data_IF_285841462040
#
_entry.id   IF_285841462040
#
_cell.length_a   1.000
_cell.length_b   1.000
_cell.length_c   1.000
_cell.angle_alpha   90.00
_cell.angle_beta   90.00
_cell.angle_gamma   90.00
#
_symmetry.space_group_name_H-M   'P 1'
#
loop_
_entity.id
_entity.type
_entity.pdbx_description
1 polymer ?
#
# COMPACT_ATOMS: atom_id res chain seq x y z
N UNK A 1 -12.22 20.77 -2.29
CA UNK A 1 -11.06 20.52 -2.12
C UNK A 1 -9.74 21.63 -2.62
N UNK A 2 -10.20 22.14 -3.70
CA UNK A 2 -8.86 22.98 -4.15
C UNK A 2 -8.62 24.16 -3.48
N UNK A 3 -9.42 24.60 -2.57
CA UNK A 3 -9.05 25.49 -1.26
C UNK A 3 -7.98 24.91 -0.49
N UNK A 4 -8.61 23.86 -0.06
CA UNK A 4 -7.88 23.17 1.10
C UNK A 4 -6.24 22.86 0.52
N UNK A 5 -6.37 22.26 -1.10
CA UNK A 5 -4.98 21.62 -1.33
C UNK A 5 -4.02 23.42 -1.68
N UNK A 6 -4.18 24.60 -1.78
CA UNK A 6 -4.06 25.79 -2.04
C UNK A 6 -3.35 25.94 -0.44
N UNK A 7 -4.23 25.93 0.37
CA UNK A 7 -3.78 26.44 2.68
C UNK A 7 -2.62 25.00 2.32
N UNK A 8 -2.89 23.86 2.12
CA UNK A 8 -1.65 22.96 2.35
C UNK A 8 -0.26 23.26 1.57
N UNK A 9 -0.56 23.48 0.69
CA UNK A 9 0.61 24.29 -0.18
C UNK A 9 1.37 25.31 0.55
N UNK A 10 0.71 26.24 0.78
CA UNK A 10 1.49 27.70 1.49
C UNK A 10 1.54 27.34 2.73
N UNK A 11 0.40 27.16 3.58
CA UNK A 11 0.49 27.07 4.96
C UNK A 11 1.14 26.56 5.94
N UNK A 12 2.04 25.10 5.43
CA UNK A 12 2.98 23.98 6.13
C UNK A 12 4.54 24.84 6.72
N UNK A 13 4.53 25.01 8.28
CA UNK A 13 5.32 25.59 8.76
C UNK A 13 6.42 24.65 8.28
N UNK A 14 7.80 25.39 8.41
CA UNK A 14 9.34 24.74 8.46
C UNK A 14 9.34 24.13 9.46
N UNK A 15 9.92 22.67 8.97
CA UNK A 15 9.95 21.19 9.90
C UNK A 15 8.77 20.44 9.93
N UNK A 16 7.69 20.69 9.26
CA UNK A 16 6.78 19.50 8.24
C UNK A 16 7.61 19.08 7.11
N UNK A 17 8.10 18.50 7.12
CA UNK A 17 8.60 17.80 5.88
C UNK A 17 7.50 17.14 5.46
N UNK A 18 7.17 15.93 6.22
CA UNK A 18 5.89 15.45 5.16
C UNK A 18 4.86 15.73 4.59
N UNK A 19 4.24 16.95 5.56
CA UNK A 19 3.06 17.68 4.73
C UNK A 19 3.71 18.53 3.70
N UNK A 20 5.02 19.20 3.75
CA UNK A 20 5.79 19.81 2.70
C UNK A 20 5.37 19.25 1.22
N UNK A 21 6.04 17.29 1.47
CA UNK A 21 5.79 16.86 0.38
C UNK A 21 4.66 16.59 0.07
N UNK A 22 3.41 16.24 0.97
CA UNK A 22 2.49 16.10 0.85
C UNK A 22 1.47 17.09 -0.26
N UNK A 23 1.54 18.35 0.18
CA UNK A 23 0.88 19.94 -0.64
C UNK A 23 1.72 19.81 -1.79
N UNK A 24 2.93 19.33 -2.42
CA UNK A 24 3.48 19.42 -3.72
C UNK A 24 2.60 18.14 -4.24
N UNK A 25 2.34 17.22 -3.84
CA UNK A 25 2.25 16.28 -4.74
C UNK A 25 0.42 16.24 -4.97
N UNK A 26 -0.41 16.75 -3.97
CA UNK A 26 -1.91 16.80 -4.39
C UNK A 26 -1.71 18.27 -5.31
N UNK A 27 -0.72 19.14 -5.08
CA UNK A 27 -0.66 20.01 -6.37
C UNK A 27 -0.02 20.02 -7.74
N UNK A 28 0.64 18.84 -7.71
CA UNK A 28 0.78 18.63 -9.07
C UNK A 28 -0.11 17.65 -9.42
N UNK A 29 -1.10 16.43 -8.40
CA UNK A 29 -2.12 15.72 -8.95
C UNK A 29 -3.50 16.14 -8.75
N UNK A 30 -3.38 17.32 -9.03
CA UNK A 30 -5.06 17.98 -8.20
C UNK A 30 -5.96 17.87 -9.16
N UNK A 31 -5.94 17.47 -10.42
CA UNK A 31 -6.97 17.02 -11.56
C UNK A 31 -7.34 15.06 -11.20
N UNK A 32 -6.55 14.01 -10.99
CA UNK A 32 -6.60 12.99 -10.38
C UNK A 32 -7.10 12.88 -9.49
N UNK A 33 -6.84 13.44 -8.54
CA UNK A 33 -7.01 13.82 -6.96
C UNK A 33 -9.14 14.27 -6.94
N UNK A 34 -9.56 15.22 -7.92
CA UNK A 34 -10.85 15.56 -8.09
C UNK A 34 -11.38 14.31 -8.52
N UNK A 35 -11.11 14.12 -10.18
CA UNK A 35 -11.74 12.60 -10.71
C UNK A 35 -11.85 11.89 -9.39
N UNK A 36 -11.43 11.10 -8.54
CA UNK A 36 -11.31 10.03 -7.97
C UNK A 36 -12.56 10.68 -6.89
N UNK A 37 -12.92 12.23 -6.07
CA UNK A 37 -13.60 12.08 -5.71
C UNK A 37 -15.53 12.24 -6.28
N UNK A 38 -15.21 12.55 -7.53
CA UNK A 38 -16.07 12.55 -8.33
C UNK A 38 -17.30 11.62 -8.66
N UNK A 39 -16.29 10.47 -8.35
CA UNK A 39 -16.92 9.04 -8.75
C UNK A 39 -17.40 8.53 -7.47
N UNK A 40 -17.55 9.17 -6.19
CA UNK A 40 -18.02 8.71 -4.99
C UNK A 40 -17.74 7.01 -4.72
N UNK A 41 -16.04 6.92 -5.51
CA UNK A 41 -15.42 5.49 -4.86
C UNK A 41 -15.44 5.54 -3.36
N UNK A 42 -15.51 4.68 -2.73
CA UNK A 42 -14.88 3.78 -1.43
C UNK A 42 -13.32 3.22 -1.66
N UNK A 43 -12.84 3.25 -0.63
CA UNK A 43 -11.63 2.93 -0.17
C UNK A 43 -11.88 1.34 0.07
N UNK A 44 -13.09 1.15 0.68
CA UNK A 44 -13.32 -0.24 1.01
C UNK A 44 -12.85 -1.48 0.41
N UNK A 45 -12.63 -1.64 -1.05
CA UNK A 45 -11.84 -2.95 -1.81
C UNK A 45 -10.70 -2.65 -1.36
N UNK A 46 -10.06 -1.47 -1.46
CA UNK A 46 -8.17 -1.47 -1.27
C UNK A 46 -8.48 -2.39 0.21
N UNK A 47 -9.19 -1.58 0.96
CA UNK A 47 -8.85 -2.10 2.45
C UNK A 47 -9.18 -3.20 2.96
N UNK A 48 -10.07 -4.21 2.14
CA UNK A 48 -10.10 -5.69 2.15
C UNK A 48 -9.34 -6.51 1.59
N UNK A 49 -8.60 -5.86 0.51
CA UNK A 49 -7.26 -6.60 -0.01
C UNK A 49 -5.87 -6.57 1.24
N UNK A 50 -5.65 -4.90 1.54
CA UNK A 50 -4.80 -5.07 2.22
C UNK A 50 -4.59 -5.79 3.76
N UNK A 51 -6.60 -5.89 4.28
CA UNK A 51 -6.55 -6.92 5.51
C UNK A 51 -5.76 -8.06 5.30
N UNK A 52 -6.53 -8.48 3.59
CA UNK A 52 -6.37 -9.80 3.79
C UNK A 52 -4.35 -10.18 3.30
N UNK A 53 -4.34 -8.67 2.80
CA UNK A 53 -2.43 -9.49 2.61
C UNK A 53 -1.70 -9.03 3.97
N UNK A 54 -2.04 -8.07 4.84
CA UNK A 54 -1.36 -8.38 5.99
C UNK A 54 -1.99 -9.74 7.19
N UNK A 55 -3.09 -10.06 6.88
CA UNK A 55 -2.81 -11.10 7.24
C UNK A 55 -2.57 -12.37 6.76
N UNK A 56 -2.02 -12.73 5.98
CA UNK A 56 -1.35 -13.10 4.86
C UNK A 56 0.33 -13.19 5.05
N UNK A 57 0.66 -11.96 5.31
CA UNK A 57 1.90 -11.82 6.18
C UNK A 57 2.07 -12.44 7.74
N UNK A 58 0.90 -12.26 8.31
CA UNK A 58 0.86 -12.91 9.79
C UNK A 58 1.08 -14.20 9.64
N UNK A 59 0.89 -15.17 8.29
CA UNK A 59 0.33 -16.46 8.67
C UNK A 59 1.08 -17.54 7.73
N UNK A 60 1.92 -16.41 6.34
CA UNK A 60 3.14 -16.80 5.51
C UNK A 60 4.15 -15.23 5.48
N UNK A 61 4.89 -15.19 6.32
CA UNK A 61 6.00 -14.57 6.53
C UNK A 61 7.59 -14.59 5.80
N UNK A 62 7.80 -16.01 5.00
CA UNK A 62 8.49 -16.18 3.70
C UNK A 62 7.88 -16.12 2.17
N UNK A 63 6.83 -15.40 2.65
CA UNK A 63 6.42 -14.55 1.20
C UNK A 63 6.74 -13.26 0.73
N UNK A 64 6.88 -12.62 2.14
CA UNK A 64 7.40 -11.35 2.42
C UNK A 64 8.84 -10.95 2.86
N UNK A 65 9.69 -11.94 2.82
CA UNK A 65 11.24 -11.56 2.91
C UNK A 65 11.78 -11.65 1.60
N UNK A 66 12.98 -11.33 1.36
CA UNK A 66 13.71 -10.87 0.95
C UNK A 66 14.08 -12.40 -0.09
N UNK A 67 13.58 -13.53 0.35
CA UNK A 67 14.24 -14.66 -0.63
C UNK A 67 13.35 -15.27 -1.80
N UNK A 68 13.90 -15.81 -2.90
CA UNK A 68 12.35 -16.16 -4.06
C UNK A 68 11.29 -17.12 -3.07
N UNK A 69 10.46 -16.86 -3.51
CA UNK A 69 9.05 -17.23 -3.61
C UNK A 69 9.02 -19.18 -3.62
N UNK A 70 10.39 -19.33 -3.60
CA UNK A 70 10.52 -20.92 -3.98
C UNK A 70 11.74 -21.11 -3.77
N UNK A 71 11.76 -21.76 -2.53
CA UNK A 71 11.77 -23.24 -2.36
C UNK A 71 10.80 -24.03 -0.95
N UNK A 72 10.10 -23.14 -0.67
CA UNK A 72 8.75 -23.58 0.99
C UNK A 72 8.63 -25.14 0.19
N UNK A 73 7.77 -25.24 -1.31
CA UNK A 73 6.70 -25.57 -1.59
C UNK A 73 7.47 -27.39 -1.99
N UNK A 74 8.54 -27.17 -2.25
CA UNK A 74 9.31 -28.50 -2.43
C UNK A 74 9.61 -29.57 -1.76
N UNK A 75 10.31 -29.00 -0.39
CA UNK A 75 10.57 -30.00 0.95
C UNK A 75 9.47 -30.88 1.50
N UNK A 76 7.95 -30.26 1.71
CA UNK A 76 7.02 -30.60 1.93
C UNK A 76 6.65 -32.12 1.26
N UNK A 77 6.66 -31.74 0.25
CA UNK A 77 6.29 -33.06 -0.88
C UNK A 77 7.54 -34.24 -0.79
N UNK A 78 8.70 -33.87 -0.71
CA UNK A 78 9.88 -34.17 -0.58
C UNK A 78 10.10 -35.36 0.74
N UNK A 79 9.47 -34.83 1.98
CA UNK A 79 9.46 -36.11 3.17
C UNK A 79 8.89 -37.12 3.59
N UNK A 80 7.09 -37.00 1.98
CA UNK A 80 6.47 -37.45 2.25
C UNK A 80 6.15 -38.88 1.02
N UNK A 81 7.36 -38.89 0.37
CA UNK A 81 8.18 -40.10 -0.40
C UNK A 81 9.16 -40.91 0.74
N UNK A 82 8.68 -41.70 1.42
CA UNK A 82 10.22 -42.49 2.16
C UNK A 82 10.74 -43.32 0.97
N UNK A 83 11.81 -44.09 1.47
CA UNK A 83 12.44 -44.57 0.19
C UNK A 83 11.52 -46.10 0.70
N UNK A 84 11.48 -47.01 -0.68
CA UNK A 84 10.89 -48.76 -0.48
C UNK A 84 11.60 -49.27 0.20
#
# INVERSE_FOLDING_TARGET
MLKLIKRIRVGVLKGLTKLAILGRTLSRKWAASLAYFDTRASNSPVEAINGRLEHLRGIAPGFFGPGPLHPAVTDSLRTAAGPD
#
